data_IF_000543669391
#
_entry.id   IF_000543669391
#
_cell.length_a   1.000
_cell.length_b   1.000
_cell.length_c   1.000
_cell.angle_alpha   90.00
_cell.angle_beta   90.00
_cell.angle_gamma   90.00
#
_symmetry.space_group_name_H-M   'P 1'
#
loop_
_entity.id
_entity.type
_entity.pdbx_description
1 polymer ?
#
# COMPACT_ATOMS: atom_id res chain seq x y z
N UNK A 1 44.46 37.06 21.41
CA UNK A 1 44.05 35.74 22.03
C UNK A 1 44.59 34.69 21.36
N UNK A 2 45.90 34.44 20.65
CA UNK A 2 46.53 33.14 20.25
C UNK A 2 45.88 32.50 19.27
N UNK A 3 44.89 33.33 18.62
CA UNK A 3 44.65 32.29 17.45
C UNK A 3 45.57 32.70 15.83
N UNK A 4 45.79 31.63 15.61
CA UNK A 4 46.91 31.33 14.54
C UNK A 4 46.75 32.07 13.12
N UNK A 5 47.40 33.33 12.55
CA UNK A 5 46.84 34.05 11.75
C UNK A 5 46.59 33.00 10.46
N UNK A 6 45.92 33.81 9.63
CA UNK A 6 45.41 33.28 8.11
C UNK A 6 46.95 32.88 7.49
N UNK A 7 47.45 32.09 6.90
CA UNK A 7 48.51 31.89 5.80
C UNK A 7 48.19 32.24 4.67
N UNK A 8 49.22 33.00 3.64
CA UNK A 8 48.67 33.48 2.20
C UNK A 8 48.54 31.85 1.77
N UNK A 9 47.34 32.14 0.56
CA UNK A 9 47.03 30.55 -0.19
C UNK A 9 45.64 29.99 0.59
N UNK A 10 45.99 29.95 1.76
CA UNK A 10 45.09 28.44 2.78
C UNK A 10 43.53 29.59 2.74
N UNK A 11 42.75 28.56 2.44
CA UNK A 11 41.74 28.45 2.28
C UNK A 11 40.99 29.43 3.23
N UNK A 12 40.33 30.44 3.63
CA UNK A 12 39.35 31.29 4.62
C UNK A 12 38.62 30.63 5.74
N UNK A 13 37.58 29.59 5.01
CA UNK A 13 36.47 29.00 5.40
C UNK A 13 37.17 27.76 6.32
N UNK A 14 38.21 27.28 5.58
CA UNK A 14 39.09 26.23 6.54
C UNK A 14 39.37 26.59 7.51
N UNK A 15 40.23 27.59 7.45
CA UNK A 15 40.90 28.00 8.49
C UNK A 15 40.08 28.80 9.55
N UNK A 16 38.89 29.05 9.25
CA UNK A 16 37.56 29.51 10.51
C UNK A 16 37.37 28.29 11.05
N UNK A 17 37.06 27.72 10.25
CA UNK A 17 36.29 25.80 11.12
C UNK A 17 37.62 25.56 12.20
N UNK A 18 38.76 25.19 11.29
CA UNK A 18 39.71 25.09 12.42
C UNK A 18 40.10 26.19 13.80
N UNK A 19 40.41 27.17 13.46
CA UNK A 19 40.42 28.28 14.91
C UNK A 19 39.61 28.26 15.75
N UNK A 20 37.78 27.74 15.16
CA UNK A 20 36.79 28.69 16.03
C UNK A 20 36.33 26.47 16.58
N UNK A 21 37.09 25.64 16.61
CA UNK A 21 36.92 24.39 17.19
C UNK A 21 36.98 24.56 18.79
N UNK A 22 35.86 23.64 19.22
CA UNK A 22 35.94 23.41 20.56
C UNK A 22 37.37 23.25 21.22
N UNK A 23 38.07 22.23 20.53
CA UNK A 23 39.60 21.83 20.96
C UNK A 23 40.36 23.31 20.96
N UNK A 24 40.03 24.43 20.02
CA UNK A 24 40.89 25.36 20.01
C UNK A 24 40.30 26.62 21.00
N UNK A 25 39.43 26.53 21.16
CA UNK A 25 38.90 27.41 22.48
C UNK A 25 39.45 27.15 23.93
N UNK A 26 39.40 25.97 24.11
CA UNK A 26 39.64 25.30 25.14
C UNK A 26 41.33 25.38 25.53
N UNK A 27 42.12 25.60 24.24
CA UNK A 27 43.35 25.54 24.70
C UNK A 27 44.22 27.21 24.75
N UNK A 28 43.14 27.95 23.97
CA UNK A 28 43.22 29.27 23.87
C UNK A 28 42.67 29.91 25.23
N UNK A 29 42.04 29.10 25.89
CA UNK A 29 41.32 29.72 27.18
C UNK A 29 40.12 30.46 26.88
N UNK A 30 39.39 30.95 25.26
CA UNK A 30 38.76 31.70 24.64
C UNK A 30 37.35 31.48 24.88
N UNK A 31 36.34 31.86 25.35
CA UNK A 31 34.88 31.88 24.55
C UNK A 31 34.61 32.38 23.44
N UNK A 32 34.86 32.16 22.15
CA UNK A 32 34.75 33.12 21.22
C UNK A 32 32.97 33.25 20.42
N UNK A 33 31.73 33.48 21.39
CA UNK A 33 31.03 33.05 21.30
C UNK A 33 30.36 34.76 22.05
N UNK A 34 31.49 34.50 23.44
CA UNK A 34 31.16 35.64 24.41
C UNK A 34 31.85 36.54 23.67
N UNK A 35 33.27 36.60 22.98
CA UNK A 35 34.01 37.52 22.40
C UNK A 35 32.92 38.13 21.50
N UNK A 36 32.60 37.41 20.19
CA UNK A 36 31.75 38.42 19.40
C UNK A 36 30.44 39.12 20.22
N UNK A 37 29.89 38.57 21.46
CA UNK A 37 28.24 39.26 21.88
C UNK A 37 28.91 40.53 22.17
N UNK A 38 30.34 41.12 23.10
CA UNK A 38 31.03 41.85 23.59
C UNK A 38 31.38 43.02 22.46
N UNK A 39 31.53 42.11 20.65
CA UNK A 39 31.79 42.84 19.90
C UNK A 39 31.13 43.93 19.44
N UNK A 40 31.94 44.75 18.79
CA UNK A 40 31.13 46.42 17.89
C UNK A 40 29.95 45.69 17.06
N UNK A 41 30.84 44.72 15.97
CA UNK A 41 29.65 43.81 15.35
C UNK A 41 28.74 42.96 15.74
N UNK A 42 28.78 42.85 16.98
CA UNK A 42 27.34 42.34 17.41
C UNK A 42 26.68 43.36 17.55
N UNK A 43 26.80 44.46 18.29
CA UNK A 43 26.19 45.23 18.58
C UNK A 43 25.41 46.28 17.19
N UNK A 44 26.41 45.73 16.09
CA UNK A 44 26.01 46.40 14.69
C UNK A 44 25.00 46.10 14.17
N UNK A 45 25.31 44.43 14.23
CA UNK A 45 24.00 43.73 13.66
C UNK A 45 23.02 43.57 14.27
N UNK A 46 22.97 43.58 15.76
CA UNK A 46 21.87 43.59 15.97
C UNK A 46 20.70 45.09 16.27
N UNK A 47 21.64 46.54 15.80
CA UNK A 47 20.63 47.61 15.37
C UNK A 47 20.42 47.53 14.47
N UNK A 48 21.26 46.62 13.41
CA UNK A 48 20.24 46.80 11.90
C UNK A 48 19.08 45.60 11.99
N UNK A 49 19.10 44.47 12.63
CA UNK A 49 18.11 43.72 13.16
C UNK A 49 16.69 44.63 13.67
N UNK A 50 17.23 45.06 14.46
CA UNK A 50 15.75 45.73 15.44
C UNK A 50 15.20 46.75 14.37
N UNK A 51 16.21 48.04 13.40
CA UNK A 51 16.14 48.71 12.34
C UNK A 51 14.95 47.92 11.04
N UNK A 52 15.38 46.42 11.19
CA UNK A 52 14.75 46.07 9.84
C UNK A 52 13.29 45.35 10.20
N UNK A 53 13.88 45.21 11.59
CA UNK A 53 12.26 44.32 12.56
C UNK A 53 10.88 45.52 12.10
N UNK A 54 11.26 46.86 12.31
CA UNK A 54 10.14 47.80 12.03
C UNK A 54 9.58 47.90 10.40
N UNK A 55 8.80 47.71 9.74
CA UNK A 55 8.01 47.49 8.44
C UNK A 55 8.05 49.34 7.96
N UNK A 56 8.43 49.13 6.85
CA UNK A 56 8.47 51.03 6.08
C UNK A 56 7.16 51.47 6.67
N UNK A 57 6.62 52.71 7.17
CA UNK A 57 5.13 53.10 6.80
C UNK A 57 4.25 53.13 5.61
N UNK A 58 3.49 52.34 5.73
CA UNK A 58 2.33 52.36 4.67
C UNK A 58 2.74 51.04 3.54
N UNK A 59 3.67 49.83 4.57
CA UNK A 59 4.08 48.24 4.12
C UNK A 59 2.55 48.25 4.56
N UNK A 60 2.59 46.89 4.40
CA UNK A 60 1.74 45.41 4.41
C UNK A 60 2.45 44.42 4.73
N UNK A 61 1.55 43.59 5.46
CA UNK A 61 2.50 41.88 5.73
C UNK A 61 2.29 40.98 4.43
N UNK A 62 3.27 40.53 3.90
CA UNK A 62 3.41 39.14 2.67
C UNK A 62 2.35 38.54 3.59
N UNK A 63 1.26 38.66 2.84
CA UNK A 63 -0.05 37.67 3.13
C UNK A 63 -0.68 36.97 1.68
N UNK A 64 -0.44 35.45 1.56
CA UNK A 64 -0.75 34.38 0.84
C UNK A 64 -2.17 33.79 0.90
N UNK A 65 -2.99 34.00 0.30
CA UNK A 65 -4.50 33.84 0.85
C UNK A 65 -5.05 31.95 0.81
N UNK A 66 -3.51 31.35 0.22
CA UNK A 66 -3.55 30.04 0.27
C UNK A 66 -2.13 29.27 0.38
N UNK A 67 -2.24 28.55 1.07
CA UNK A 67 -1.13 27.71 1.60
C UNK A 67 -0.22 27.02 0.23
N UNK A 68 -0.83 26.54 -0.50
CA UNK A 68 -0.29 26.54 -1.99
C UNK A 68 -0.74 26.80 -3.41
N UNK A 69 -0.30 26.85 -4.24
CA UNK A 69 -0.35 27.79 -5.69
C UNK A 69 -1.76 27.74 -6.48
N UNK A 70 -1.59 26.73 -6.06
CA UNK A 70 -3.01 26.16 -7.20
C UNK A 70 -3.73 25.03 -6.49
N UNK A 71 -5.38 25.02 -6.85
CA UNK A 71 -6.42 24.07 -6.00
C UNK A 71 -6.13 22.51 -6.07
N UNK A 72 -6.77 21.70 -5.09
CA UNK A 72 -6.25 20.38 -4.76
C UNK A 72 -6.98 19.64 -6.19
N UNK A 73 -7.46 20.19 -6.65
CA UNK A 73 -7.71 19.23 -8.13
C UNK A 73 -6.63 19.40 -9.20
N UNK A 74 -5.93 20.53 -8.92
CA UNK A 74 -4.89 20.68 -10.22
C UNK A 74 -3.97 20.15 -9.52
N UNK A 75 -3.47 19.82 -8.05
CA UNK A 75 -2.37 19.03 -7.58
C UNK A 75 -2.55 17.49 -7.32
N UNK A 76 -4.07 17.34 -7.43
CA UNK A 76 -4.06 15.61 -7.68
C UNK A 76 -3.37 15.25 -9.08
N UNK A 77 -3.96 16.60 -10.13
CA UNK A 77 -4.00 15.91 -11.46
C UNK A 77 -2.57 15.66 -11.55
N UNK A 78 -1.78 16.54 -11.18
CA UNK A 78 -0.52 16.52 -11.50
C UNK A 78 0.63 15.71 -10.64
N UNK A 79 0.20 15.38 -9.36
CA UNK A 79 0.54 13.67 -8.99
C UNK A 79 0.31 12.67 -9.51
N UNK A 80 -1.11 12.53 -10.37
CA UNK A 80 -1.37 11.36 -10.90
C UNK A 80 -0.71 11.12 -11.78
N UNK A 81 -0.28 12.35 -13.13
CA UNK A 81 0.49 12.46 -14.22
C UNK A 81 1.75 12.34 -13.72
N UNK A 82 3.00 12.64 -12.64
CA UNK A 82 3.94 12.55 -11.80
C UNK A 82 4.25 10.61 -11.68
N UNK A 83 2.79 10.28 -11.10
CA UNK A 83 2.59 8.53 -10.83
C UNK A 83 2.88 7.96 -11.63
N UNK A 84 2.13 8.36 -13.07
CA UNK A 84 1.71 7.69 -14.26
C UNK A 84 3.02 7.39 -14.89
N UNK A 85 4.16 8.57 -14.99
CA UNK A 85 5.63 8.88 -15.41
C UNK A 85 6.17 7.81 -14.40
N UNK A 86 6.10 7.54 -13.12
CA UNK A 86 7.01 7.21 -12.14
C UNK A 86 6.65 5.21 -12.71
N UNK A 87 5.69 4.93 -12.61
CA UNK A 87 4.89 3.74 -13.18
C UNK A 87 5.48 3.49 -14.04
N UNK A 88 5.56 3.90 -15.18
CA UNK A 88 6.09 3.67 -16.91
C UNK A 88 7.22 3.79 -16.82
N UNK A 89 7.92 4.91 -16.24
CA UNK A 89 9.38 4.07 -16.32
C UNK A 89 10.15 3.26 -15.45
N UNK A 90 9.23 3.27 -14.37
CA UNK A 90 9.83 2.21 -13.45
C UNK A 90 9.31 0.63 -13.87
N UNK A 91 9.94 0.26 -15.40
CA UNK A 91 9.48 -1.18 -16.05
C UNK A 91 9.83 -2.35 -15.07
N UNK A 92 10.84 -2.15 -13.94
CA UNK A 92 11.48 -3.11 -13.57
C UNK A 92 10.01 -3.82 -12.57
N UNK A 93 9.39 -2.88 -12.05
CA UNK A 93 8.04 -3.20 -10.97
C UNK A 93 7.09 -3.31 -11.76
N UNK A 94 6.91 -2.82 -12.76
CA UNK A 94 5.64 -2.77 -13.75
C UNK A 94 5.59 -4.49 -14.57
N UNK A 95 6.77 -4.74 -15.20
CA UNK A 95 6.68 -5.90 -16.00
C UNK A 95 7.43 -7.37 -15.11
N UNK A 96 7.84 -6.86 -13.83
CA UNK A 96 7.98 -8.00 -12.93
C UNK A 96 6.67 -8.96 -12.58
N UNK A 97 5.87 -7.60 -12.15
CA UNK A 97 4.51 -8.08 -11.88
C UNK A 97 3.82 -8.65 -12.55
N UNK A 98 3.57 -8.78 -13.64
CA UNK A 98 3.09 -8.98 -14.67
C UNK A 98 3.78 -10.64 -15.04
N UNK A 99 4.79 -10.37 -15.93
CA UNK A 99 5.67 -11.55 -15.87
C UNK A 99 5.71 -12.61 -14.34
N UNK A 100 5.76 -12.26 -13.61
CA UNK A 100 5.78 -13.14 -12.68
C UNK A 100 4.22 -13.24 -12.71
N UNK A 101 3.29 -12.71 -12.35
CA UNK A 101 1.71 -13.17 -12.66
C UNK A 101 1.23 -14.22 -13.77
N UNK A 102 2.19 -14.25 -15.05
CA UNK A 102 2.30 -14.76 -15.91
C UNK A 102 2.49 -16.31 -15.89
N UNK A 103 4.15 -16.43 -15.20
CA UNK A 103 4.53 -17.59 -14.74
C UNK A 103 3.94 -18.54 -13.69
N UNK A 104 2.75 -17.66 -12.46
CA UNK A 104 2.56 -18.26 -11.29
C UNK A 104 1.18 -18.52 -12.40
N UNK A 105 0.39 -17.83 -13.04
CA UNK A 105 -1.09 -18.62 -13.73
C UNK A 105 -0.68 -20.01 -14.40
N UNK A 106 0.34 -19.67 -15.42
CA UNK A 106 0.82 -21.46 -15.52
C UNK A 106 1.31 -21.83 -14.74
N UNK A 107 1.84 -21.88 -13.74
CA UNK A 107 2.40 -23.04 -12.89
C UNK A 107 1.21 -23.36 -11.82
N UNK A 108 0.22 -22.54 -11.25
CA UNK A 108 -1.42 -23.09 -10.66
C UNK A 108 -2.21 -24.00 -11.64
N UNK A 109 -2.22 -23.32 -12.68
CA UNK A 109 -2.92 -23.68 -13.92
C UNK A 109 -2.54 -25.23 -14.42
N UNK A 110 -1.33 -25.86 -14.24
CA UNK A 110 -0.78 -26.65 -14.81
C UNK A 110 -0.72 -28.25 -13.17
N UNK A 111 -0.38 -27.40 -12.60
CA UNK A 111 -0.72 -27.84 -10.73
C UNK A 111 -2.14 -28.66 -10.79
N UNK A 112 -3.34 -27.25 -11.33
CA UNK A 112 -4.47 -27.89 -11.02
C UNK A 112 -5.54 -27.95 -12.26
N UNK A 113 -4.69 -28.33 -13.18
CA UNK A 113 -5.45 -28.82 -14.15
C UNK A 113 -6.64 -29.53 -14.50
N UNK A 114 -7.52 -28.95 -14.84
CA UNK A 114 -9.06 -28.97 -15.20
C UNK A 114 -9.41 -29.71 -14.15
N UNK A 115 -9.45 -28.98 -13.06
CA UNK A 115 -9.66 -29.76 -11.48
C UNK A 115 -11.11 -29.01 -11.48
N UNK A 116 -11.31 -27.70 -12.02
CA UNK A 116 -12.88 -27.11 -12.18
C UNK A 116 -14.31 -28.21 -12.68
N UNK A 117 -13.59 -28.79 -13.22
CA UNK A 117 -15.03 -29.77 -13.84
C UNK A 117 -15.14 -31.18 -13.22
N UNK A 118 -14.48 -31.75 -12.23
CA UNK A 118 -14.22 -32.37 -11.53
C UNK A 118 -14.93 -32.03 -9.62
N UNK A 119 -16.17 -32.42 -9.80
CA UNK A 119 -17.01 -31.69 -8.77
C UNK A 119 -18.16 -32.99 -8.31
N UNK A 120 -17.95 -34.33 -8.61
CA UNK A 120 -18.66 -35.44 -8.35
C UNK A 120 -18.65 -36.06 -7.41
N UNK A 121 -17.55 -35.66 -6.18
CA UNK A 121 -16.62 -36.36 -5.04
C UNK A 121 -16.78 -34.86 -4.29
N UNK A 122 -16.94 -35.08 -3.35
CA UNK A 122 -17.11 -33.92 -2.24
C UNK A 122 -15.20 -33.87 -1.82
N UNK A 123 -14.46 -35.10 -2.70
CA UNK A 123 -13.16 -34.76 -2.43
C UNK A 123 -12.54 -33.93 -3.75
N UNK A 124 -13.16 -34.11 -4.53
CA UNK A 124 -12.58 -33.26 -5.96
C UNK A 124 -13.74 -31.95 -5.54
N UNK A 125 -14.16 -31.70 -5.39
CA UNK A 125 -14.77 -30.20 -4.88
C UNK A 125 -14.33 -29.57 -3.75
N UNK A 126 -13.45 -29.93 -2.54
CA UNK A 126 -12.44 -29.61 -1.82
C UNK A 126 -11.04 -28.91 -2.87
N UNK A 127 -10.58 -30.06 -4.06
CA UNK A 127 -9.65 -29.73 -4.65
C UNK A 127 -9.59 -28.18 -5.68
N UNK A 128 -11.11 -28.50 -5.97
CA UNK A 128 -11.56 -26.88 -6.90
C UNK A 128 -11.71 -26.51 -5.84
N UNK A 129 -12.07 -25.93 -4.63
CA UNK A 129 -12.02 -25.23 -4.02
C UNK A 129 -10.55 -24.39 -3.20
N UNK A 130 -10.14 -25.61 -3.12
CA UNK A 130 -8.35 -25.56 -2.83
C UNK A 130 -7.79 -24.72 -3.46
N UNK A 131 -7.50 -25.35 -4.83
CA UNK A 131 -7.15 -24.28 -6.14
C UNK A 131 -7.24 -23.01 -5.93
N UNK A 132 -8.13 -22.44 -5.71
CA UNK A 132 -8.76 -20.88 -6.08
C UNK A 132 -8.05 -20.04 -4.78
N UNK A 133 -8.41 -21.42 -3.09
CA UNK A 133 -7.79 -20.71 -2.29
C UNK A 133 -6.31 -20.10 -2.45
N UNK A 134 -5.28 -21.16 -2.99
CA UNK A 134 -4.15 -21.27 -2.96
C UNK A 134 -3.81 -20.03 -3.99
N UNK A 135 -4.57 -19.95 -4.96
CA UNK A 135 -4.27 -19.05 -6.44
C UNK A 135 -4.22 -17.49 -5.85
N UNK A 136 -5.43 -16.78 -5.01
CA UNK A 136 -5.49 -16.23 -4.14
C UNK A 136 -4.89 -15.43 -3.56
N UNK A 137 -4.36 -16.51 -2.43
CA UNK A 137 -3.25 -16.42 -1.29
C UNK A 137 -2.16 -15.96 -1.89
N UNK A 138 -1.74 -16.46 -2.78
CA UNK A 138 0.01 -16.73 -3.10
C UNK A 138 0.02 -15.25 -4.09
N UNK A 139 -0.87 -15.48 -5.34
CA UNK A 139 -0.59 -13.54 -5.65
C UNK A 139 -1.06 -12.45 -5.01
N UNK A 140 -1.89 -12.55 -4.14
CA UNK A 140 -2.60 -11.43 -3.53
C UNK A 140 -0.96 -11.38 -2.14
N UNK A 141 -0.80 -12.28 -1.80
CA UNK A 141 0.23 -11.81 -0.36
C UNK A 141 1.95 -11.48 -1.41
N UNK A 142 2.04 -12.16 -2.88
CA UNK A 142 2.54 -11.19 -3.64
C UNK A 142 2.31 -9.84 -4.25
N UNK A 143 1.13 -9.52 -4.28
CA UNK A 143 1.33 -8.25 -4.43
C UNK A 143 1.01 -7.08 -3.61
N UNK A 144 0.85 -7.54 -2.58
CA UNK A 144 1.02 -6.78 -1.14
C UNK A 144 2.14 -6.46 -0.86
N UNK A 145 3.26 -7.69 -1.11
CA UNK A 145 4.76 -7.25 -0.70
C UNK A 145 5.59 -6.79 -2.07
N UNK A 146 4.97 -6.79 -3.24
CA UNK A 146 5.91 -5.98 -4.04
C UNK A 146 5.39 -4.37 -3.97
N UNK A 147 3.83 -3.94 -3.79
CA UNK A 147 3.85 -2.57 -3.28
C UNK A 147 4.81 -1.57 -2.56
N UNK A 148 5.13 -2.43 -1.42
CA UNK A 148 5.96 -2.00 0.06
C UNK A 148 7.51 -1.16 0.06
N UNK A 149 8.30 -1.80 -1.20
CA UNK A 149 9.31 -1.11 -1.71
C UNK A 149 8.75 -0.01 -2.13
N UNK A 150 8.12 0.23 -3.58
CA UNK A 150 7.89 1.19 -4.24
C UNK A 150 7.22 2.51 -3.51
N UNK A 151 6.08 1.94 -3.19
CA UNK A 151 5.58 3.11 -1.65
C UNK A 151 6.31 4.03 -0.82
N UNK A 152 7.32 2.94 0.05
CA UNK A 152 8.70 3.22 0.96
C UNK A 152 9.13 4.29 -0.06
N UNK A 153 9.93 4.22 -1.34
CA UNK A 153 10.82 5.29 -2.28
C UNK A 153 10.26 6.45 -2.22
N UNK A 154 8.48 6.44 -2.79
CA UNK A 154 7.94 7.24 -3.03
C UNK A 154 7.27 8.37 -1.70
N UNK A 155 7.32 7.58 -0.78
CA UNK A 155 7.17 8.44 0.48
C UNK A 155 8.19 9.63 0.89
N UNK A 156 9.54 8.85 0.56
CA UNK A 156 10.64 10.01 0.90
C UNK A 156 10.87 11.11 -0.04
N UNK A 157 10.55 11.00 -1.53
CA UNK A 157 10.49 11.69 -2.46
C UNK A 157 8.92 12.74 -2.08
N UNK A 158 8.01 12.44 -1.31
CA UNK A 158 6.83 13.14 -1.27
C UNK A 158 7.17 14.10 -0.18
N UNK A 159 7.97 13.74 1.25
CA UNK A 159 8.23 14.16 2.12
C UNK A 159 9.30 15.56 1.80
N UNK A 160 10.15 15.37 0.69
CA UNK A 160 10.68 16.34 0.47
C UNK A 160 9.82 17.75 -0.30
N UNK A 161 8.87 17.11 -1.48
CA UNK A 161 7.92 17.92 -2.08
C UNK A 161 7.18 18.50 -1.21
N UNK A 162 6.64 17.93 -0.27
CA UNK A 162 5.82 18.19 0.92
C UNK A 162 6.32 19.72 1.44
N UNK A 163 7.88 19.07 2.59
CA UNK A 163 8.58 20.31 2.88
C UNK A 163 8.99 21.56 1.77
N UNK A 164 8.87 21.20 0.78
CA UNK A 164 9.27 22.38 -0.38
C UNK A 164 7.56 23.28 -0.69
N UNK A 165 6.53 22.72 0.28
CA UNK A 165 5.71 23.30 -0.34
C UNK A 165 4.94 23.20 -1.72
N UNK A 166 5.43 22.09 -2.16
CA UNK A 166 4.64 21.95 -4.19
C UNK A 166 3.24 21.29 -3.81
N UNK A 167 2.78 20.55 -3.32
CA UNK A 167 1.54 20.35 -2.76
C UNK A 167 0.87 19.45 -1.64
N UNK A 168 -0.48 19.11 -1.39
CA UNK A 168 -1.29 18.40 0.17
C UNK A 168 -1.21 17.04 0.17
N UNK A 169 -0.90 16.43 0.98
CA UNK A 169 -0.72 15.16 1.00
C UNK A 169 -1.90 14.17 0.54
N UNK A 170 -3.60 14.47 0.75
CA UNK A 170 -4.27 13.96 0.14
C UNK A 170 -4.63 13.56 -1.08
N UNK A 171 -4.04 14.91 -2.26
CA UNK A 171 -3.88 14.66 -3.88
C UNK A 171 -2.93 13.53 -3.95
N UNK A 172 -1.77 13.81 -3.06
CA UNK A 172 -0.77 12.63 -3.84
C UNK A 172 -0.98 11.00 -3.52
N UNK A 173 -1.83 11.11 -2.19
CA UNK A 173 -2.28 9.67 -1.55
C UNK A 173 -3.32 9.00 -2.53
N UNK A 174 -4.30 9.93 -3.24
CA UNK A 174 -5.27 9.48 -4.34
C UNK A 174 -4.56 9.24 -5.24
N UNK A 175 -3.48 9.92 -6.15
CA UNK A 175 -2.81 9.71 -7.01
C UNK A 175 -2.21 8.27 -6.77
N UNK A 176 -1.70 8.17 -5.90
CA UNK A 176 -1.09 6.83 -5.47
C UNK A 176 -2.08 5.85 -5.65
N UNK A 177 -2.99 5.80 -5.24
CA UNK A 177 -3.68 4.63 -4.61
C UNK A 177 -4.56 4.39 -6.41
N UNK A 178 -4.82 5.99 -6.97
CA UNK A 178 -5.34 5.61 -8.64
C UNK A 178 -4.77 4.98 -9.37
N UNK A 179 -3.56 5.11 -9.50
CA UNK A 179 -2.23 4.86 -10.19
C UNK A 179 -2.66 3.14 -10.44
N UNK A 180 -2.78 2.68 -9.07
CA UNK A 180 -3.11 0.97 -9.08
C UNK A 180 -3.52 0.29 -9.75
N UNK A 181 -4.58 1.11 -10.06
CA UNK A 181 -6.40 0.37 -10.63
C UNK A 181 -5.62 0.13 -11.49
N UNK A 182 -5.58 0.36 -13.03
CA UNK A 182 -4.97 -0.22 -14.43
C UNK A 182 -4.22 -1.25 -14.29
N UNK A 183 -3.43 -0.73 -13.83
CA UNK A 183 -2.25 -2.31 -13.30
C UNK A 183 -2.76 -3.40 -12.57
N UNK A 184 -3.41 -3.15 -11.66
CA UNK A 184 -4.48 -4.56 -10.82
C UNK A 184 -4.89 -5.29 -12.14
N UNK A 185 -5.58 -4.06 -13.26
CA UNK A 185 -7.09 -4.70 -13.64
C UNK A 185 -6.08 -5.86 -14.62
N UNK A 186 -4.95 -5.27 -15.79
CA UNK A 186 -4.53 -5.73 -16.68
C UNK A 186 -3.96 -7.45 -15.99
N UNK A 187 -3.39 -6.56 -14.54
CA UNK A 187 -2.71 -7.96 -14.19
C UNK A 187 -3.30 -9.32 -13.55
N UNK A 188 -4.77 -8.93 -13.56
CA UNK A 188 -6.27 -9.53 -13.36
C UNK A 188 -6.45 -10.43 -14.17
N UNK A 189 -6.23 -9.50 -15.42
CA UNK A 189 -7.08 -10.05 -16.61
C UNK A 189 -6.04 -10.77 -17.12
N UNK A 190 -4.61 -10.80 -17.23
CA UNK A 190 -3.82 -11.86 -17.76
C UNK A 190 -3.77 -13.10 -16.82
N UNK A 191 -3.45 -13.19 -15.33
CA UNK A 191 -3.50 -14.16 -14.39
C UNK A 191 -5.52 -14.52 -14.37
N UNK A 192 -6.02 -14.20 -14.16
CA UNK A 192 -7.45 -14.85 -13.69
C UNK A 192 -7.79 -15.20 -15.29
N UNK A 193 -7.69 -14.72 -16.24
CA UNK A 193 -7.73 -15.14 -18.09
C UNK A 193 -7.13 -17.21 -17.74
N UNK A 194 -5.74 -16.72 -17.90
CA UNK A 194 -4.92 -17.96 -17.82
C UNK A 194 -5.41 -19.42 -16.80
N UNK A 195 -5.67 -18.76 -15.14
CA UNK A 195 -6.09 -19.71 -14.49
C UNK A 195 -7.53 -20.31 -14.67
N UNK A 196 -8.10 -19.59 -15.09
CA UNK A 196 -9.84 -19.84 -15.35
C UNK A 196 -10.00 -20.67 -16.13
N UNK A 197 -8.99 -20.78 -17.27
CA UNK A 197 -8.94 -21.21 -18.60
C UNK A 197 -8.54 -23.35 -18.45
N UNK A 198 -7.30 -22.98 -17.92
CA UNK A 198 -6.43 -23.71 -17.43
C UNK A 198 -7.13 -25.04 -16.20
N UNK A 199 -7.55 -24.13 -14.89
CA UNK A 199 -8.15 -25.29 -14.01
C UNK A 199 -9.50 -25.51 -15.09
N UNK A 200 -10.07 -24.82 -15.78
CA UNK A 200 -11.46 -25.69 -16.31
C UNK A 200 -12.56 -25.50 -16.15
N UNK A 201 -12.72 -24.34 -15.55
CA UNK A 201 -13.98 -23.88 -14.73
C UNK A 201 -15.13 -23.54 -15.90
N UNK A 202 -16.39 -23.16 -15.47
CA UNK A 202 -17.49 -23.40 -16.58
C UNK A 202 -17.35 -21.80 -17.32
N UNK A 203 -17.36 -21.89 -18.48
CA UNK A 203 -17.13 -20.88 -19.62
C UNK A 203 -19.10 -20.08 -19.59
N UNK A 204 -19.33 -19.84 -18.32
CA UNK A 204 -20.60 -18.87 -18.61
C UNK A 204 -20.25 -17.50 -18.32
N UNK A 205 -20.74 -16.50 -19.14
CA UNK A 205 -20.57 -15.43 -18.83
C UNK A 205 -20.65 -14.71 -17.82
N UNK A 206 -21.60 -15.07 -16.92
CA UNK A 206 -21.61 -14.53 -15.57
C UNK A 206 -20.48 -15.01 -14.39
N UNK A 207 -20.47 -16.59 -14.54
CA UNK A 207 -19.47 -16.46 -14.06
C UNK A 207 -17.66 -16.07 -14.34
N UNK A 208 -17.66 -16.19 -15.34
CA UNK A 208 -16.21 -15.92 -15.52
C UNK A 208 -16.38 -14.11 -14.72
N UNK A 209 -17.09 -13.40 -15.06
CA UNK A 209 -17.30 -12.11 -14.84
C UNK A 209 -17.07 -12.06 -13.60
N UNK A 210 -17.84 -12.52 -12.46
CA UNK A 210 -17.84 -12.68 -11.28
C UNK A 210 -16.63 -13.54 -10.88
N UNK A 211 -15.78 -13.82 -11.54
CA UNK A 211 -14.68 -14.76 -10.50
C UNK A 211 -13.53 -13.39 -11.58
N UNK A 212 -13.58 -13.11 -12.42
CA UNK A 212 -12.38 -11.82 -12.54
C UNK A 212 -12.96 -10.67 -11.62
N UNK A 213 -14.47 -10.09 -11.39
CA UNK A 213 -14.45 -9.05 -10.11
C UNK A 213 -14.01 -9.52 -9.16
N UNK A 214 -14.32 -10.67 -8.72
CA UNK A 214 -13.64 -11.01 -7.34
C UNK A 214 -12.24 -11.27 -7.19
N UNK A 215 -11.41 -11.83 -8.21
CA UNK A 215 -10.30 -11.36 -8.31
C UNK A 215 -9.36 -10.19 -8.25
N UNK A 216 -10.18 -9.41 -8.98
CA UNK A 216 -10.02 -8.07 -9.11
C UNK A 216 -9.28 -7.31 -8.10
N UNK A 217 -10.53 -7.04 -7.57
CA UNK A 217 -10.25 -6.59 -6.34
C UNK A 217 -10.41 -7.22 -4.82
N UNK A 218 -9.79 -8.41 -5.19
CA UNK A 218 -8.41 -9.17 -4.39
C UNK A 218 -7.93 -8.69 -4.59
N UNK A 219 -7.06 -8.65 -5.41
CA UNK A 219 -5.75 -7.75 -5.95
C UNK A 219 -5.56 -6.31 -5.36
N UNK A 220 -5.91 -6.06 -5.70
CA UNK A 220 -6.79 -4.58 -5.19
C UNK A 220 -6.52 -4.22 -3.49
N UNK A 221 -7.35 -5.00 -3.40
CA UNK A 221 -7.47 -4.79 -1.89
C UNK A 221 -5.93 -5.27 -0.98
N UNK A 222 -5.54 -6.39 -1.65
CA UNK A 222 -3.94 -6.58 -1.20
C UNK A 222 -3.18 -5.98 -1.32
N UNK A 223 -2.99 -4.85 -2.46
CA UNK A 223 -2.29 -4.16 -2.99
C UNK A 223 -2.24 -2.64 -2.34
N UNK A 224 -4.00 -2.06 -2.00
CA UNK A 224 -3.95 -0.87 -1.26
C UNK A 224 -3.09 -1.59 0.47
N UNK A 225 -3.59 -2.68 1.19
CA UNK A 225 -3.22 -3.29 2.67
C UNK A 225 -1.91 -3.20 2.65
N UNK A 226 -0.58 -3.43 1.17
CA UNK A 226 0.54 -2.99 1.53
C UNK A 226 0.64 -1.72 1.96
N UNK A 227 0.36 -1.07 0.89
CA UNK A 227 0.21 0.87 1.05
C UNK A 227 0.37 0.80 2.39
N UNK A 228 -1.05 0.89 3.05
CA UNK A 228 -1.59 1.05 4.49
C UNK A 228 -0.32 0.34 5.33
N UNK A 229 -0.03 -0.63 5.07
CA UNK A 229 1.18 -1.04 6.12
C UNK A 229 2.33 -0.35 6.14
N UNK A 230 2.71 0.42 5.01
CA UNK A 230 4.49 1.27 4.79
C UNK A 230 3.32 2.22 5.15
N UNK A 231 2.55 3.37 4.85
CA UNK A 231 1.96 4.61 5.45
C UNK A 231 1.38 4.34 7.14
N UNK A 232 1.77 3.06 7.57
CA UNK A 232 1.08 3.24 8.76
C UNK A 232 2.60 2.75 10.07
N UNK A 233 3.78 2.58 9.26
CA UNK A 233 4.90 2.15 9.70
C UNK A 233 6.11 2.93 9.32
N UNK A 234 7.44 2.79 10.31
CA UNK A 234 8.48 4.16 9.81
C UNK A 234 9.55 3.36 8.58
N UNK A 235 9.73 1.88 8.75
CA UNK A 235 10.47 1.31 7.73
C UNK A 235 9.56 -0.01 6.78
N UNK A 236 10.38 -0.47 5.80
CA UNK A 236 9.85 -1.24 5.17
C UNK A 236 9.69 -2.70 5.93
N UNK A 237 10.86 -2.47 6.31
CA UNK A 237 10.71 -4.08 7.15
C UNK A 237 9.89 -4.25 7.76
N UNK A 238 9.82 -3.09 9.14
CA UNK A 238 8.41 -3.20 9.58
C UNK A 238 7.13 -3.35 9.20
N UNK A 239 6.76 -2.96 7.85
CA UNK A 239 5.89 -2.80 7.25
C UNK A 239 5.82 -4.02 6.82
N UNK A 240 6.68 -5.04 6.26
CA UNK A 240 6.70 -6.65 5.61
C UNK A 240 6.42 -7.96 6.78
N UNK A 241 6.63 -7.13 8.19
CA UNK A 241 6.43 -8.03 9.18
C UNK A 241 5.43 -7.94 9.68
N UNK A 242 4.71 -6.71 9.71
CA UNK A 242 3.42 -6.40 10.36
C UNK A 242 2.15 -7.01 9.39
N UNK A 243 2.41 -7.17 8.20
CA UNK A 243 1.80 -7.33 7.00
C UNK A 243 1.54 -9.34 7.30
N UNK A 244 2.99 -9.46 7.42
CA UNK A 244 3.18 -11.26 7.28
C UNK A 244 2.30 -12.17 8.39
N UNK A 245 2.57 -11.25 9.76
CA UNK A 245 1.33 -11.09 11.01
C UNK A 245 0.18 -11.50 10.51
N UNK A 246 -0.42 -10.33 9.75
CA UNK A 246 -2.04 -10.74 9.39
C UNK A 246 -2.33 -11.73 8.33
N UNK A 247 -1.09 -12.02 7.29
CA UNK A 247 -1.67 -12.69 6.06
C UNK A 247 -1.89 -14.73 6.85
N UNK A 248 -0.75 -14.61 7.96
CA UNK A 248 -1.38 -15.70 8.75
C UNK A 248 -2.73 -15.88 9.67
N UNK A 249 -2.86 -14.93 9.86
CA UNK A 249 -4.14 -14.98 10.96
C UNK A 249 -5.53 -14.65 9.97
N UNK A 250 -5.29 -14.14 8.90
CA UNK A 250 -6.46 -14.08 7.67
C UNK A 250 -6.39 -15.57 6.86
N UNK A 251 -5.21 -15.90 6.91
CA UNK A 251 -5.85 -17.18 6.11
C UNK A 251 -5.76 -18.35 6.80
N UNK A 252 -5.52 -18.31 8.51
CA UNK A 252 -6.46 -19.20 9.23
C UNK A 252 -7.81 -19.27 9.47
N UNK A 253 -7.93 -17.49 9.26
CA UNK A 253 -9.82 -17.24 9.46
C UNK A 253 -10.14 -17.19 8.36
N UNK A 254 -9.99 -17.38 7.09
CA UNK A 254 -10.89 -17.40 5.55
C UNK A 254 -11.83 -18.12 5.39
N UNK A 255 -12.00 -19.19 6.75
CA UNK A 255 -13.14 -20.11 6.49
C UNK A 255 -12.84 -21.21 5.51
N UNK A 256 -11.68 -21.63 4.71
CA UNK A 256 -11.49 -22.72 3.99
C UNK A 256 -10.59 -23.82 5.32
N UNK A 257 -9.40 -23.23 5.46
CA UNK A 257 -8.94 -24.22 6.51
C UNK A 257 -9.73 -24.62 7.62
N UNK A 258 -10.07 -23.56 8.28
CA UNK A 258 -11.79 -23.74 9.43
C UNK A 258 -12.75 -23.29 8.87
N UNK A 259 -13.91 -24.28 8.52
CA UNK A 259 -15.07 -23.55 8.26
C UNK A 259 -15.85 -22.81 9.25
N UNK A 260 -16.18 -21.94 8.76
CA UNK A 260 -17.32 -20.59 9.34
C UNK A 260 -17.97 -21.01 10.66
N UNK A 261 -19.16 -22.28 10.27
CA UNK A 261 -20.07 -22.71 11.56
C UNK A 261 -18.99 -23.63 12.52
N UNK A 262 -17.66 -23.91 11.82
CA UNK A 262 -16.76 -24.84 12.74
C UNK A 262 -15.80 -23.69 13.93
N UNK A 263 -15.99 -22.65 13.69
CA UNK A 263 -15.39 -21.43 14.61
C UNK A 263 -15.73 -21.36 15.92
N UNK A 264 -15.20 -21.32 16.85
CA UNK A 264 -16.09 -20.92 18.11
C UNK A 264 -16.81 -19.38 17.94
N UNK A 265 -18.17 -19.21 18.62
CA UNK A 265 -18.46 -18.20 18.69
C UNK A 265 -18.01 -17.09 18.90
N UNK A 266 -17.15 -16.98 20.17
CA UNK A 266 -16.88 -15.87 20.46
C UNK A 266 -15.48 -15.15 19.19
N UNK A 267 -15.31 -16.34 18.78
CA UNK A 267 -14.04 -15.64 17.27
C UNK A 267 -14.78 -15.79 15.94
N UNK A 268 -15.97 -16.06 15.44
CA UNK A 268 -16.78 -16.15 14.68
C UNK A 268 -16.63 -14.52 14.08
N UNK A 269 -16.47 -13.55 14.32
CA UNK A 269 -16.56 -12.03 14.35
C UNK A 269 -15.62 -11.92 13.31
N UNK A 270 -14.22 -12.44 13.53
CA UNK A 270 -13.19 -12.07 12.82
C UNK A 270 -13.42 -13.11 11.79
N UNK A 271 -13.64 -13.85 11.42
CA UNK A 271 -13.89 -14.42 10.25
C UNK A 271 -14.66 -12.98 9.28
N UNK A 272 -15.80 -12.74 9.96
CA UNK A 272 -16.05 -11.83 8.55
C UNK A 272 -15.32 -10.01 9.06
N UNK A 273 -14.16 -10.13 9.93
CA UNK A 273 -12.79 -8.83 9.41
C UNK A 273 -12.07 -9.63 8.45
N UNK A 274 -12.03 -10.87 8.53
CA UNK A 274 -10.82 -11.21 7.20
C UNK A 274 -11.07 -10.87 5.57
N UNK A 275 -10.57 -9.93 5.06
CA UNK A 275 -10.64 -9.28 3.58
C UNK A 275 -10.87 -11.28 2.58
N UNK A 276 -10.01 -12.02 3.03
CA UNK A 276 -9.39 -13.20 2.34
C UNK A 276 -11.49 -13.81 2.35
N UNK A 277 -11.81 -14.18 3.10
CA UNK A 277 -12.84 -14.77 3.62
C UNK A 277 -13.98 -14.05 2.76
N UNK A 278 -14.08 -13.04 2.31
CA UNK A 278 -15.23 -12.49 1.51
C UNK A 278 -14.82 -12.77 -0.08
N UNK A 279 -13.01 -12.86 -0.67
CA UNK A 279 -12.77 -13.41 -1.37
C UNK A 279 -13.28 -14.48 -1.87
N UNK A 280 -12.78 -15.83 -0.84
CA UNK A 280 -13.50 -16.78 -1.56
C UNK A 280 -14.57 -17.49 -1.15
N UNK A 281 -15.08 -16.67 -0.07
CA UNK A 281 -17.38 -16.89 0.03
C UNK A 281 -17.27 -16.15 -1.81
N UNK A 282 -17.21 -15.12 -2.29
CA UNK A 282 -17.67 -14.45 -3.73
C UNK A 282 -17.04 -15.52 -4.70
N UNK A 283 -16.02 -16.19 -5.03
CA UNK A 283 -15.66 -16.60 -5.80
C UNK A 283 -16.13 -18.24 -5.39
N UNK A 284 -16.35 -19.22 -4.27
CA UNK A 284 -16.65 -20.20 -4.31
C UNK A 284 -17.68 -20.61 -4.51
N UNK A 285 -19.01 -19.59 -4.38
CA UNK A 285 -20.58 -19.30 -4.38
C UNK A 285 -20.76 -18.40 -5.92
N UNK A 286 -20.18 -18.14 -6.40
CA UNK A 286 -19.98 -17.69 -7.70
C UNK A 286 -19.95 -18.46 -8.23
N UNK A 287 -18.73 -19.74 -8.48
CA UNK A 287 -18.49 -21.19 -9.11
C UNK A 287 -19.57 -22.01 -9.02
N UNK A 288 -20.01 -21.90 -7.97
CA UNK A 288 -20.40 -23.71 -7.29
C UNK A 288 -21.69 -23.45 -6.65
N UNK A 289 -22.29 -22.23 -5.99
CA UNK A 289 -23.68 -21.97 -5.14
C UNK A 289 -24.64 -22.38 -5.74
N UNK A 290 -24.63 -22.42 -7.54
CA UNK A 290 -25.44 -22.32 -8.38
C UNK A 290 -26.09 -23.94 -8.59
N UNK A 291 -24.78 -24.82 -8.09
CA UNK A 291 -25.08 -26.49 -9.53
C UNK A 291 -26.20 -27.11 -8.42
N UNK A 292 -27.23 -27.94 -8.68
CA UNK A 292 -27.86 -28.89 -7.79
C UNK A 292 -27.40 -30.50 -8.39
N UNK A 293 -26.60 -30.39 -8.84
CA UNK A 293 -25.92 -31.98 -9.17
C UNK A 293 -25.49 -32.69 -7.76
N UNK A 294 -25.64 -33.71 -7.49
CA UNK A 294 -25.58 -34.56 -6.15
C UNK A 294 -23.87 -35.21 -6.14
N UNK A 295 -23.23 -34.86 -4.90
CA UNK A 295 -22.06 -35.55 -4.93
C UNK A 295 -22.22 -36.90 -4.61
N UNK A 296 -21.37 -37.86 -5.69
CA UNK A 296 -21.27 -38.98 -5.49
C UNK A 296 -21.17 -39.85 -4.19
N UNK A 297 -21.99 -40.91 -4.31
CA UNK A 297 -22.03 -41.54 -2.52
C UNK A 297 -22.83 -40.74 -1.28
N UNK A 298 -23.36 -39.53 -1.79
CA UNK A 298 -24.20 -38.74 -0.93
C UNK A 298 -25.59 -38.36 -1.59
N UNK A 299 -26.59 -38.20 -1.10
CA UNK A 299 -27.86 -37.54 -1.26
C UNK A 299 -27.86 -35.97 -1.47
N UNK A 300 -26.63 -35.36 -1.00
CA UNK A 300 -26.78 -34.16 -0.87
C UNK A 300 -25.88 -32.85 -2.03
N UNK A 301 -26.87 -32.15 -2.61
CA UNK A 301 -26.56 -31.30 -3.87
C UNK A 301 -25.18 -30.78 -3.23
N UNK A 302 -24.27 -30.16 -4.35
CA UNK A 302 -23.11 -29.33 -4.17
C UNK A 302 -23.90 -27.33 -3.11
N UNK A 303 -24.89 -27.22 -3.76
CA UNK A 303 -25.15 -26.17 -3.28
C UNK A 303 -25.52 -26.19 -1.88
N UNK A 304 -26.07 -27.49 -0.92
CA UNK A 304 -26.61 -28.05 -0.06
C UNK A 304 -25.19 -27.66 0.86
N UNK A 305 -24.13 -28.91 0.17
CA UNK A 305 -23.28 -28.55 0.92
C UNK A 305 -22.06 -27.81 1.33
N UNK A 306 -22.19 -26.67 0.19
CA UNK A 306 -21.41 -25.12 0.74
C UNK A 306 -22.35 -24.76 1.32
N UNK A 307 -23.79 -24.90 1.45
CA UNK A 307 -24.36 -23.91 2.90
C UNK A 307 -24.20 -24.88 4.30
N UNK A 308 -24.30 -25.92 4.23
CA UNK A 308 -24.22 -26.77 5.32
C UNK A 308 -22.13 -26.70 6.23
N UNK A 309 -21.57 -26.88 5.21
CA UNK A 309 -20.33 -27.03 5.43
C UNK A 309 -19.46 -25.72 5.75
N UNK A 310 -19.51 -24.56 4.83
CA UNK A 310 -19.41 -23.74 5.20
C UNK A 310 -20.10 -22.00 5.38
N UNK A 311 -21.45 -22.64 5.36
CA UNK A 311 -22.33 -21.33 5.22
C UNK A 311 -22.36 -20.69 4.50
N UNK A 312 -22.14 -21.00 3.06
CA UNK A 312 -22.55 -20.18 2.00
C UNK A 312 -23.60 -20.46 1.17
N UNK A 313 -23.96 -18.97 1.04
CA UNK A 313 -25.40 -18.93 0.52
C UNK A 313 -25.34 -18.01 -0.85
N UNK A 314 -25.82 -18.25 -1.96
CA UNK A 314 -25.85 -17.46 -2.99
C UNK A 314 -26.60 -16.63 -3.36
N UNK A 315 -27.73 -16.39 -2.42
CA UNK A 315 -28.44 -15.28 -2.59
C UNK A 315 -27.28 -13.81 -1.63
N UNK A 316 -26.57 -14.22 -1.34
CA UNK A 316 -25.59 -13.23 -0.72
C UNK A 316 -24.34 -12.23 -1.35
N UNK A 317 -24.61 -12.84 -2.42
CA UNK A 317 -23.28 -12.97 -3.79
C UNK A 317 -23.06 -11.46 -3.59
N UNK A 318 -24.11 -10.46 -3.62
CA UNK A 318 -24.35 -9.25 -3.31
C UNK A 318 -23.21 -8.64 -2.52
N UNK A 319 -24.20 -8.64 -1.79
CA UNK A 319 -23.48 -8.30 -0.66
C UNK A 319 -21.99 -8.37 -0.62
N UNK A 320 -21.46 -9.76 -0.35
CA UNK A 320 -20.19 -10.14 -0.63
C UNK A 320 -19.54 -9.00 -1.49
N UNK A 321 -19.74 -8.84 -2.75
CA UNK A 321 -19.39 -7.69 -3.35
C UNK A 321 -19.53 -6.68 -3.59
N UNK A 322 -20.24 -6.22 -2.36
CA UNK A 322 -20.15 -4.79 -1.87
C UNK A 322 -19.82 -4.88 -0.39
N UNK A 323 -18.95 -5.81 0.29
CA UNK A 323 -18.22 -5.63 1.51
C UNK A 323 -16.94 -5.95 0.85
N UNK A 324 -16.51 -6.72 -0.44
CA UNK A 324 -15.22 -6.43 -0.94
C UNK A 324 -14.91 -4.83 -1.29
N UNK A 325 -15.51 -4.52 -1.79
CA UNK A 325 -15.86 -3.21 -2.17
C UNK A 325 -15.33 -1.97 -1.42
N UNK A 326 -15.99 -2.11 0.37
CA UNK A 326 -15.80 -1.64 0.78
C UNK A 326 -14.41 -2.07 1.52
N UNK A 327 -13.94 -3.01 1.59
CA UNK A 327 -12.62 -3.22 2.18
C UNK A 327 -11.54 -2.49 1.00
N UNK A 328 -11.67 -2.55 -0.20
CA UNK A 328 -10.41 -1.59 -1.07
C UNK A 328 -10.82 -0.04 -0.38
N UNK A 329 -12.00 0.37 -0.07
CA UNK A 329 -12.09 1.60 0.19
C UNK A 329 -11.74 2.35 1.51
N UNK A 330 -11.87 1.05 2.50
CA UNK A 330 -11.17 1.29 3.59
C UNK A 330 -9.49 1.15 3.62
N UNK A 331 -9.03 0.22 3.18
CA UNK A 331 -7.37 0.64 3.01
C UNK A 331 -6.63 1.48 2.13
N UNK A 332 -7.24 2.38 1.28
CA UNK A 332 -7.16 3.44 0.46
C UNK A 332 -7.37 4.47 1.41
N UNK A 333 -8.61 4.57 2.19
CA UNK A 333 -8.51 5.69 3.41
C UNK A 333 -7.46 5.67 4.18
N UNK A 334 -7.45 4.73 4.61
CA UNK A 334 -6.59 4.32 6.13
C UNK A 334 -4.99 4.73 5.29
N UNK A 335 -5.18 4.50 4.27
CA UNK A 335 -3.47 4.62 3.53
C UNK A 335 -3.39 6.15 3.19
N UNK A 336 -4.52 6.75 3.12
CA UNK A 336 -4.71 8.49 2.29
C UNK A 336 -4.09 9.05 4.26
N UNK A 337 -4.78 8.71 4.80
CA UNK A 337 -5.21 9.56 6.51
C UNK A 337 -3.78 9.12 7.16
N UNK A 338 -3.22 7.19 6.86
CA UNK A 338 -1.61 7.66 7.63
C UNK A 338 -0.62 8.84 6.78
N UNK A 339 -0.70 8.83 5.58
CA UNK A 339 0.55 9.48 4.79
C UNK A 339 0.24 11.27 5.18
N UNK A 340 -0.91 11.20 5.64
CA UNK A 340 -1.28 13.09 5.92
C UNK A 340 -0.86 13.38 7.24
N UNK A 341 -1.08 12.45 7.78
CA UNK A 341 -1.12 12.66 9.74
C UNK A 341 0.55 11.72 9.96
N UNK A 342 0.79 10.92 9.59
CA UNK A 342 2.51 10.54 9.97
C UNK A 342 3.70 10.67 9.23
N UNK A 343 4.38 11.44 10.39
CA UNK A 343 6.18 12.01 9.48
C UNK A 343 6.94 11.22 10.29
N UNK A 344 7.26 10.25 9.31
CA UNK A 344 8.73 9.40 10.11
C UNK A 344 9.88 9.99 9.42
N UNK A 345 10.10 11.59 9.09
CA UNK A 345 11.13 11.60 9.35
C UNK A 345 12.16 12.27 10.46
N UNK A 346 13.01 11.65 10.44
CA UNK A 346 14.00 11.96 11.83
C UNK A 346 15.15 13.54 11.47
N UNK A 347 15.14 14.14 12.16
CA UNK A 347 15.60 15.33 11.98
C UNK A 347 17.28 14.96 12.13
#
# INVERSE_FOLDING_TARGET
>A
HGVQKIKEGYNPATWMLEVSSIAQETALGVDFAQTYKNSELYRRSKALIKELSVPAPGSSDLYFPTQYSQPSFAQFTACLWKQRCSYWRNTMYTALRLLFAAFVGVLFGSVFWKVGKQRDSQQQLFNAMGSMYTAVLFLGIQNASGVQPIVFVERTVFYRERAAGMYSALPYAFAQVLIELPYCFFQTLFYGVTVYAMMGFAWTVAKFFWFLFFMYFTLLYFTYYGMMCVGLTPNASVSAIISAAFYGVWNLFSGFLIPRPRIPVWWRWYYWATPIAWSLYGMLVSQFGDYEDRLDGTEVQVKQFLHDYFGFKHSFLGVVAGVILGINVLFAVVFAYSIKTFNFQRR
#
